data_IF_006325476873
#
_entry.id   IF_006325476873
#
_cell.length_a   1.000
_cell.length_b   1.000
_cell.length_c   1.000
_cell.angle_alpha   90.00
_cell.angle_beta   90.00
_cell.angle_gamma   90.00
#
_symmetry.space_group_name_H-M   'P 1'
#
loop_
_entity.id
_entity.type
_entity.pdbx_description
1 polymer ?
#
# COMPACT_ATOMS: atom_id res chain seq x y z
N UNK A 1 5.43 -25.33 22.77
CA UNK A 1 4.65 -24.93 22.42
C UNK A 1 2.99 -25.43 22.59
N UNK A 2 2.06 -25.49 23.58
CA UNK A 2 0.43 -26.22 23.19
C UNK A 2 -0.20 -25.80 22.32
N UNK A 3 -0.60 -26.59 22.16
CA UNK A 3 -1.84 -26.11 21.11
C UNK A 3 -3.18 -25.05 21.51
N UNK A 4 -2.31 -23.66 22.25
CA UNK A 4 -2.85 -22.51 21.89
C UNK A 4 -3.17 -22.34 20.26
N UNK A 5 -4.07 -21.85 20.06
CA UNK A 5 -4.55 -21.59 18.56
C UNK A 5 -3.78 -19.66 18.94
N UNK A 6 -2.94 -18.93 17.49
CA UNK A 6 -2.84 -18.30 17.26
C UNK A 6 -3.49 -17.03 17.64
N UNK A 7 -5.22 -17.39 17.53
CA UNK A 7 -5.89 -16.49 18.81
C UNK A 7 -5.87 -16.57 20.08
N UNK A 8 -6.05 -17.43 20.19
CA UNK A 8 -5.97 -17.62 22.04
C UNK A 8 -4.47 -17.02 22.54
N UNK A 9 -3.52 -17.17 21.78
CA UNK A 9 -2.20 -16.10 22.51
C UNK A 9 -2.31 -14.90 22.10
N UNK A 10 -2.70 -14.66 20.99
CA UNK A 10 -3.09 -13.16 20.94
C UNK A 10 -4.44 -12.39 21.82
N UNK A 11 -5.42 -12.95 22.13
CA UNK A 11 -6.04 -12.52 23.12
C UNK A 11 -5.76 -12.63 24.40
N UNK A 12 -5.14 -13.52 25.02
CA UNK A 12 -3.95 -13.10 25.95
C UNK A 12 -3.16 -11.78 26.20
N UNK A 13 -2.32 -11.18 24.67
CA UNK A 13 -1.52 -10.69 24.79
C UNK A 13 -2.73 -9.29 24.93
N UNK A 14 -3.80 -9.29 24.23
CA UNK A 14 -4.43 -7.87 24.28
C UNK A 14 -5.39 -7.75 25.27
N UNK A 15 -5.80 -8.84 26.18
CA UNK A 15 -6.62 -8.92 27.57
C UNK A 15 -5.19 -8.40 28.64
N UNK A 16 -4.32 -8.54 28.53
CA UNK A 16 -3.24 -7.92 29.53
C UNK A 16 -2.78 -6.87 29.26
N UNK A 17 -2.69 -6.23 28.00
CA UNK A 17 -2.69 -4.90 27.19
C UNK A 17 -4.24 -3.72 27.55
N UNK A 18 -5.19 -4.41 27.41
CA UNK A 18 -5.83 -3.58 28.10
C UNK A 18 -6.64 -3.65 29.50
N UNK A 19 -6.14 -4.52 30.12
CA UNK A 19 -6.06 -3.73 31.29
C UNK A 19 -4.95 -2.75 31.78
N UNK A 20 -3.90 -2.89 31.67
CA UNK A 20 -3.22 -1.80 31.96
C UNK A 20 -3.61 -0.29 31.43
N UNK A 21 -3.76 -0.47 29.88
CA UNK A 21 -4.08 0.71 29.33
C UNK A 21 -5.19 1.31 28.25
N UNK A 22 -5.91 0.64 28.92
CA UNK A 22 -7.83 0.96 28.45
C UNK A 22 -8.33 2.28 28.83
N UNK A 23 -7.72 2.83 30.07
CA UNK A 23 -7.99 4.32 30.04
C UNK A 23 -7.38 5.68 29.48
N UNK A 24 -6.17 5.17 28.61
CA UNK A 24 -5.31 5.32 27.84
C UNK A 24 -5.55 5.88 26.33
N UNK A 25 -5.99 4.13 26.11
CA UNK A 25 -6.57 4.20 24.69
C UNK A 25 -7.77 3.37 24.54
N UNK A 26 -8.72 3.93 24.54
CA UNK A 26 -9.94 3.47 24.43
C UNK A 26 -10.68 2.32 23.72
N UNK A 27 -9.43 2.65 22.02
CA UNK A 27 -9.61 1.84 21.24
C UNK A 27 -9.21 0.67 21.14
N UNK A 28 -8.14 0.17 21.70
CA UNK A 28 -7.74 -1.44 22.77
C UNK A 28 -8.73 -2.53 22.78
N UNK A 29 -10.36 -1.94 23.31
CA UNK A 29 -10.89 -2.84 23.49
C UNK A 29 -11.49 -3.20 22.34
N UNK A 30 -11.52 -2.95 20.98
CA UNK A 30 -11.50 -3.14 19.72
C UNK A 30 -11.83 -4.73 19.10
N UNK A 31 -12.75 -5.43 18.84
CA UNK A 31 -12.67 -6.65 18.29
C UNK A 31 -11.73 -6.41 16.96
N UNK A 32 -11.91 -5.57 16.11
CA UNK A 32 -11.20 -5.29 14.72
C UNK A 32 -9.62 -4.95 15.17
N UNK A 33 -9.41 -5.04 15.82
CA UNK A 33 -7.82 -4.31 16.57
C UNK A 33 -7.66 -5.41 16.77
N UNK A 34 -7.91 -6.60 17.49
CA UNK A 34 -7.63 -8.12 17.91
C UNK A 34 -7.70 -8.68 16.89
N UNK A 35 -8.55 -8.52 15.95
CA UNK A 35 -9.09 -9.61 14.61
C UNK A 35 -7.49 -9.51 13.26
N UNK A 36 -7.53 -7.62 13.09
CA UNK A 36 -5.92 -7.74 12.38
C UNK A 36 -5.04 -7.58 13.31
N UNK A 37 -4.68 -7.86 14.09
CA UNK A 37 -3.19 -8.37 14.68
C UNK A 37 -3.53 -9.92 14.67
N UNK A 38 -4.58 -10.48 14.88
CA UNK A 38 -4.29 -11.87 15.17
C UNK A 38 -4.01 -12.73 13.67
N UNK A 39 -4.79 -12.05 12.59
CA UNK A 39 -4.39 -11.83 11.05
C UNK A 39 -2.71 -11.93 10.45
N UNK A 40 -2.93 -10.83 11.10
CA UNK A 40 -1.14 -10.24 10.56
C UNK A 40 -0.02 -11.23 11.15
N UNK A 41 -0.36 -11.50 12.56
CA UNK A 41 0.54 -12.62 13.45
C UNK A 41 0.45 -13.97 12.63
N UNK A 42 -0.83 -14.28 12.41
CA UNK A 42 -0.51 -15.64 11.45
C UNK A 42 -0.09 -15.35 10.40
N UNK A 43 0.21 -14.77 9.32
CA UNK A 43 0.78 -14.30 8.46
C UNK A 43 2.23 -13.99 8.38
N UNK A 44 2.73 -13.48 9.35
CA UNK A 44 4.20 -13.73 9.93
C UNK A 44 4.51 -14.84 10.60
N UNK A 45 3.77 -15.64 11.57
CA UNK A 45 4.32 -16.85 11.62
C UNK A 45 4.70 -17.83 10.76
N UNK A 46 3.67 -17.85 9.82
CA UNK A 46 3.62 -18.85 8.51
C UNK A 46 5.18 -18.07 7.66
N UNK A 47 5.06 -17.09 7.62
CA UNK A 47 6.44 -16.68 6.45
C UNK A 47 7.36 -16.90 7.85
N UNK A 48 7.77 -16.66 9.43
CA UNK A 48 8.65 -17.24 9.64
C UNK A 48 9.18 -18.57 9.57
N UNK A 49 8.30 -19.49 9.82
CA UNK A 49 8.05 -20.80 9.35
C UNK A 49 8.93 -21.49 8.41
N UNK A 50 9.22 -20.28 7.13
CA UNK A 50 9.23 -20.76 5.83
C UNK A 50 10.70 -20.32 6.17
N UNK A 51 10.96 -19.22 6.52
CA UNK A 51 12.49 -18.93 6.87
C UNK A 51 13.32 -19.84 7.50
N UNK A 52 12.45 -20.11 9.10
CA UNK A 52 13.81 -21.06 9.69
C UNK A 52 13.91 -22.30 9.06
N UNK A 53 12.66 -22.52 8.22
CA UNK A 53 13.32 -23.95 7.46
C UNK A 53 14.10 -23.90 6.47
N UNK A 54 13.99 -22.81 6.23
CA UNK A 54 15.06 -22.13 4.65
C UNK A 54 16.25 -22.25 5.58
N UNK A 55 16.70 -21.42 6.76
CA UNK A 55 17.44 -21.58 7.59
C UNK A 55 18.27 -22.87 7.93
N UNK A 56 17.24 -23.90 8.46
CA UNK A 56 17.81 -24.75 8.92
C UNK A 56 18.18 -25.93 7.67
N UNK A 57 17.78 -26.14 6.56
CA UNK A 57 18.26 -26.33 5.34
C UNK A 57 19.50 -25.96 4.83
N UNK A 58 20.32 -24.80 4.87
CA UNK A 58 21.06 -24.14 4.83
C UNK A 58 22.14 -24.52 5.54
N UNK A 59 22.37 -24.06 6.88
CA UNK A 59 22.84 -23.61 7.88
C UNK A 59 23.35 -24.70 8.47
N UNK A 60 22.10 -25.54 9.37
CA UNK A 60 21.90 -26.88 10.09
C UNK A 60 22.23 -27.93 9.61
N UNK A 61 23.25 -28.57 9.70
CA UNK A 61 23.90 -30.15 9.39
C UNK A 61 22.16 -31.01 9.88
N UNK A 62 21.57 -31.91 9.33
CA UNK A 62 20.34 -32.76 10.03
C UNK A 62 21.42 -34.59 9.90
N UNK A 63 22.62 -34.22 9.67
CA UNK A 63 23.67 -35.62 9.54
C UNK A 63 25.19 -35.32 10.23
N UNK A 64 25.32 -35.91 10.75
CA UNK A 64 27.06 -35.75 10.77
C UNK A 64 27.67 -36.06 9.61
N UNK A 65 27.36 -36.73 8.67
CA UNK A 65 28.28 -36.87 7.51
C UNK A 65 27.80 -35.83 6.23
N UNK A 66 27.12 -34.92 5.90
CA UNK A 66 26.79 -33.65 5.19
C UNK A 66 26.22 -32.59 5.88
N UNK A 67 27.73 -32.45 6.69
CA UNK A 67 27.82 -31.15 7.74
C UNK A 67 28.09 -30.39 6.44
N UNK A 68 26.93 -29.05 5.62
CA UNK A 68 27.32 -27.61 5.71
C UNK A 68 28.28 -26.91 5.76
N UNK A 69 29.67 -26.46 4.86
CA UNK A 69 30.63 -25.62 5.01
C UNK A 69 30.53 -23.99 4.66
N UNK A 70 31.18 -23.22 4.89
CA UNK A 70 30.92 -22.18 4.21
C UNK A 70 31.12 -20.97 4.72
N UNK A 71 31.05 -19.94 4.65
CA UNK A 71 30.57 -18.53 5.24
C UNK A 71 29.22 -17.72 5.47
N UNK A 72 29.08 -17.39 6.67
CA UNK A 72 27.94 -16.61 6.79
C UNK A 72 27.86 -15.06 7.38
N UNK A 73 27.40 -14.52 6.05
CA UNK A 73 27.88 -13.03 5.39
C UNK A 73 26.56 -12.17 5.90
N UNK A 74 26.93 -11.18 6.00
CA UNK A 74 25.32 -10.12 6.70
C UNK A 74 24.29 -9.68 6.06
N UNK A 75 24.61 -10.14 4.43
CA UNK A 75 23.84 -9.88 3.34
C UNK A 75 22.54 -11.15 3.91
N UNK A 76 23.41 -12.43 3.91
CA UNK A 76 22.18 -13.43 4.18
C UNK A 76 21.26 -13.21 5.26
N UNK A 77 21.48 -12.86 6.44
CA UNK A 77 21.09 -12.20 7.57
C UNK A 77 20.00 -11.11 7.32
N UNK A 78 20.69 -10.22 6.36
CA UNK A 78 19.35 -9.30 6.00
C UNK A 78 18.25 -9.92 4.92
N UNK A 79 18.65 -10.65 4.23
CA UNK A 79 18.25 -11.46 3.42
C UNK A 79 16.54 -12.17 3.93
N UNK A 80 17.24 -12.81 4.97
CA UNK A 80 15.98 -13.46 6.37
C UNK A 80 15.14 -12.45 6.70
N UNK A 81 15.81 -10.80 7.32
CA UNK A 81 15.30 -10.40 7.78
C UNK A 81 14.08 -9.24 6.84
N UNK A 82 14.32 -9.60 5.62
CA UNK A 82 13.31 -8.43 4.48
C UNK A 82 12.59 -9.15 4.04
N UNK A 83 13.02 -10.40 3.67
CA UNK A 83 12.01 -11.17 3.03
C UNK A 83 11.09 -12.28 4.10
N UNK A 84 11.78 -12.70 5.27
CA UNK A 84 10.88 -13.74 6.48
C UNK A 84 10.51 -12.80 7.75
N UNK A 85 10.92 -11.50 7.44
CA UNK A 85 11.13 -10.86 9.13
C UNK A 85 11.96 -11.25 10.19
N UNK A 86 12.73 -11.70 9.97
CA UNK A 86 13.46 -12.90 11.41
C UNK A 86 14.78 -11.83 11.55
N UNK A 87 14.54 -11.01 12.74
CA UNK A 87 15.65 -10.01 13.44
C UNK A 87 17.06 -10.83 13.31
N UNK A 88 18.00 -10.19 12.67
CA UNK A 88 19.51 -10.60 13.02
C UNK A 88 19.72 -11.63 14.02
N UNK A 89 19.63 -10.80 15.36
CA UNK A 89 19.52 -11.70 16.74
C UNK A 89 19.10 -13.42 16.41
N UNK A 90 18.06 -13.16 16.25
CA UNK A 90 17.03 -14.69 15.96
C UNK A 90 18.18 -15.44 15.11
N UNK A 91 18.65 -14.85 13.83
CA UNK A 91 18.69 -15.71 12.82
C UNK A 91 20.43 -15.93 12.79
N UNK A 92 20.88 -15.13 13.82
CA UNK A 92 22.22 -15.78 14.46
C UNK A 92 22.32 -16.24 15.64
N UNK A 93 21.36 -16.76 16.56
CA UNK A 93 21.00 -17.77 17.41
C UNK A 93 20.58 -18.74 16.80
N UNK A 94 19.69 -19.05 15.36
CA UNK A 94 19.50 -20.43 14.80
C UNK A 94 20.64 -20.94 14.26
N UNK A 95 21.48 -19.60 13.78
CA UNK A 95 22.86 -20.96 13.35
C UNK A 95 24.14 -21.08 13.95
N UNK A 96 23.95 -20.37 15.78
CA UNK A 96 25.37 -20.25 16.58
C UNK A 96 25.48 -21.73 16.71
N UNK A 97 25.26 -22.57 16.54
CA UNK A 97 25.67 -24.03 16.76
C UNK A 97 26.48 -24.79 15.74
N UNK A 98 26.34 -24.29 14.40
CA UNK A 98 27.12 -24.48 13.49
C UNK A 98 28.36 -23.82 13.08
N UNK A 99 28.42 -22.40 13.52
CA UNK A 99 29.22 -21.61 14.14
C UNK A 99 30.72 -22.38 14.91
N UNK A 100 30.15 -22.87 16.01
CA UNK A 100 30.93 -23.24 17.48
C UNK A 100 31.52 -24.56 16.79
N UNK A 101 30.59 -25.46 16.13
CA UNK A 101 31.13 -26.68 15.53
C UNK A 101 31.85 -26.24 14.39
N UNK A 102 32.47 -25.12 14.19
CA UNK A 102 33.17 -24.86 12.75
C UNK A 102 32.97 -25.49 11.64
N UNK A 103 31.42 -25.45 11.53
CA UNK A 103 31.15 -25.93 10.29
C UNK A 103 31.14 -24.60 9.16
N UNK A 104 30.64 -23.66 10.09
CA UNK A 104 30.53 -21.98 9.30
C UNK A 104 31.49 -21.25 10.48
N UNK A 105 31.85 -20.17 9.22
CA UNK A 105 32.62 -19.07 10.06
C UNK A 105 31.80 -17.72 9.58
N UNK A 106 31.45 -16.86 10.77
CA UNK A 106 30.84 -15.52 10.49
C UNK A 106 32.16 -14.87 9.87
N UNK A 107 31.16 -14.25 8.83
CA UNK A 107 31.99 -13.39 7.57
C UNK A 107 32.34 -12.00 8.53
N UNK A 108 34.43 -11.59 8.05
CA UNK A 108 34.58 -10.44 9.39
C UNK A 108 34.06 -9.33 9.00
N UNK A 109 33.34 -8.90 7.83
CA UNK A 109 32.72 -7.80 7.99
C UNK A 109 31.28 -7.95 7.62
N UNK A 110 30.57 -8.89 8.52
CA UNK A 110 29.34 -9.29 8.64
C UNK A 110 28.48 -7.97 8.87
N UNK A 111 28.26 -6.74 9.98
CA UNK A 111 28.26 -5.76 10.37
C UNK A 111 28.23 -4.96 9.69
N UNK A 112 29.05 -4.82 8.73
CA UNK A 112 29.12 -4.09 7.57
C UNK A 112 28.27 -4.13 6.79
N UNK A 113 28.27 -5.35 6.27
CA UNK A 113 27.51 -5.99 5.23
C UNK A 113 25.64 -6.16 5.51
N UNK A 114 25.53 -6.27 6.73
CA UNK A 114 24.28 -6.23 7.27
C UNK A 114 23.90 -4.61 7.36
N UNK A 115 24.39 -3.97 7.68
CA UNK A 115 24.12 -2.38 7.84
C UNK A 115 24.17 -1.53 6.67
N UNK A 116 25.21 -2.28 5.44
CA UNK A 116 25.08 -1.63 4.23
C UNK A 116 23.96 -1.79 3.14
N UNK A 117 23.24 -3.01 3.15
CA UNK A 117 21.87 -3.49 3.06
C UNK A 117 20.60 -2.81 3.48
N UNK A 118 20.83 -2.73 5.25
CA UNK A 118 19.95 -2.17 5.35
C UNK A 118 19.42 -0.45 5.26
N UNK A 119 20.66 -0.18 5.30
CA UNK A 119 20.81 1.48 4.63
C UNK A 119 20.18 1.51 3.10
N UNK A 120 21.03 1.07 2.01
CA UNK A 120 20.35 0.85 1.12
C UNK A 120 18.72 0.55 1.13
N UNK A 121 18.11 -0.25 1.64
CA UNK A 121 16.82 -0.59 1.32
C UNK A 121 16.20 0.59 2.10
N UNK A 122 16.57 1.36 3.38
CA UNK A 122 15.91 2.47 3.85
C UNK A 122 16.06 3.25 2.86
N UNK A 123 17.11 4.02 2.02
CA UNK A 123 17.04 4.92 1.24
C UNK A 123 16.15 4.52 0.01
N UNK A 124 16.28 3.04 -0.31
CA UNK A 124 15.25 3.17 -1.53
C UNK A 124 13.70 2.83 -1.01
N UNK A 125 13.18 2.88 -0.01
CA UNK A 125 11.54 3.31 0.35
C UNK A 125 11.87 5.14 0.81
N UNK A 126 12.96 5.89 0.97
CA UNK A 126 12.80 6.96 0.93
C UNK A 126 12.62 8.02 -0.10
N UNK A 127 13.89 7.57 -1.69
CA UNK A 127 13.70 8.20 -2.66
C UNK A 127 12.33 7.92 -2.56
N UNK A 128 11.45 7.05 -3.12
CA UNK A 128 10.57 6.86 -3.27
C UNK A 128 8.84 7.55 -2.77
N UNK A 129 9.66 8.14 -1.26
CA UNK A 129 8.86 8.95 -0.86
C UNK A 129 8.76 10.78 -0.93
N UNK A 130 9.66 10.83 -1.44
CA UNK A 130 10.78 11.94 -1.57
C UNK A 130 10.25 13.00 -2.99
N UNK A 131 9.84 12.00 -3.98
CA UNK A 131 9.52 12.74 -5.37
C UNK A 131 8.15 12.81 -5.18
N UNK A 132 7.14 12.80 -4.51
CA UNK A 132 5.71 13.19 -4.58
C UNK A 132 5.56 14.09 -4.01
N UNK A 133 5.12 15.34 -5.41
CA UNK A 133 4.64 16.50 -5.40
C UNK A 133 2.61 16.11 -4.71
N UNK A 134 2.15 17.30 -4.58
CA UNK A 134 0.76 16.84 -3.44
C UNK A 134 -0.51 16.38 -4.03
N UNK A 135 -0.84 15.17 -3.32
CA UNK A 135 -1.87 13.87 -4.39
C UNK A 135 -0.77 12.83 -5.02
N UNK A 136 0.76 12.76 -4.56
CA UNK A 136 1.23 11.63 -5.37
C UNK A 136 1.46 11.62 -6.69
N UNK A 137 1.07 12.91 -7.33
CA UNK A 137 2.07 13.45 -8.50
C UNK A 137 3.21 13.75 -9.13
N UNK A 138 3.67 13.28 -9.88
CA UNK A 138 5.51 13.17 -10.78
C UNK A 138 5.56 14.59 -10.52
N UNK A 139 4.88 15.78 -11.58
CA UNK A 139 4.77 16.99 -11.71
C UNK A 139 3.24 17.55 -11.75
N UNK A 140 3.76 18.80 -11.62
CA UNK A 140 2.09 19.82 -11.75
C UNK A 140 1.60 19.88 -13.51
N UNK A 141 2.51 19.04 -14.74
CA UNK A 141 2.35 19.06 -16.08
C UNK A 141 0.82 18.95 -16.34
N UNK A 142 0.18 19.38 -17.55
CA UNK A 142 -1.12 19.05 -18.01
C UNK A 142 -1.52 17.43 -18.17
N UNK A 143 -0.61 16.86 -18.63
CA UNK A 143 -1.15 15.34 -18.54
C UNK A 143 -1.34 14.87 -16.98
N UNK A 144 -0.28 14.82 -16.51
CA UNK A 144 -0.22 14.63 -14.90
C UNK A 144 -1.74 14.81 -14.46
N UNK A 145 -2.22 16.50 -14.40
CA UNK A 145 -3.40 17.02 -14.12
C UNK A 145 -4.38 15.94 -14.22
N UNK A 146 -4.76 15.88 -15.84
CA UNK A 146 -5.86 15.17 -16.06
C UNK A 146 -5.56 13.77 -15.88
N UNK A 147 -4.19 12.81 -16.07
CA UNK A 147 -4.77 11.56 -15.48
C UNK A 147 -4.77 11.47 -13.65
N UNK A 148 -4.37 12.98 -12.60
CA UNK A 148 -4.95 12.56 -11.72
C UNK A 148 -6.60 13.03 -11.38
N UNK A 149 -7.03 13.84 -12.21
CA UNK A 149 -8.14 13.88 -11.94
C UNK A 149 -8.89 12.31 -12.41
N UNK A 150 -8.55 11.89 -13.63
CA UNK A 150 -8.75 10.69 -13.73
C UNK A 150 -8.83 9.43 -12.63
N UNK A 151 -7.86 9.31 -12.15
CA UNK A 151 -7.93 8.30 -10.72
C UNK A 151 -8.74 9.19 -9.62
N UNK A 152 -9.47 10.45 -9.72
CA UNK A 152 -10.29 10.71 -8.53
C UNK A 152 -11.50 10.13 -9.18
N UNK A 153 -11.89 9.98 -10.57
CA UNK A 153 -12.89 9.64 -10.89
C UNK A 153 -12.79 7.65 -10.68
N UNK A 154 -11.43 6.80 -11.09
CA UNK A 154 -11.37 6.38 -11.35
C UNK A 154 -11.75 4.97 -9.58
N UNK A 155 -11.36 5.96 -8.36
CA UNK A 155 -11.70 5.70 -6.94
C UNK A 155 -13.30 5.98 -6.78
N UNK A 156 -13.71 7.35 -7.44
CA UNK A 156 -15.44 6.96 -6.92
C UNK A 156 -16.29 5.85 -7.28
N UNK A 157 -15.73 5.18 -9.20
CA UNK A 157 -15.84 3.57 -9.85
C UNK A 157 -15.55 2.79 -8.64
N UNK A 158 -14.55 2.55 -8.48
CA UNK A 158 -14.02 1.33 -7.38
C UNK A 158 -15.42 1.26 -5.89
N UNK A 159 -15.33 2.66 -5.35
CA UNK A 159 -16.33 2.42 -4.35
C UNK A 159 -17.93 2.31 -4.56
N UNK A 160 -18.08 2.88 -6.09
CA UNK A 160 -19.64 3.00 -6.41
C UNK A 160 -19.51 1.12 -7.10
N UNK A 161 -18.71 0.21 -7.51
CA UNK A 161 -18.77 -1.03 -7.61
C UNK A 161 -18.34 -2.20 -6.94
N UNK A 162 -17.43 -1.82 -5.41
CA UNK A 162 -16.79 -2.74 -4.61
C UNK A 162 -17.66 -2.47 -3.61
N UNK A 163 -17.58 -0.79 -3.40
CA UNK A 163 -17.99 -0.19 -1.71
C UNK A 163 -17.51 0.46 -1.14
N UNK A 164 -17.97 1.26 0.24
CA UNK A 164 -17.30 2.29 0.52
C UNK A 164 -15.79 1.87 1.46
N UNK A 165 -15.43 0.67 1.94
CA UNK A 165 -14.53 0.62 2.41
C UNK A 165 -13.35 0.80 1.54
N UNK A 166 -13.61 0.62 0.45
CA UNK A 166 -12.54 1.04 -0.72
C UNK A 166 -11.72 2.80 -0.48
N UNK A 167 -10.58 2.66 0.19
CA UNK A 167 -10.11 3.87 0.39
C UNK A 167 -8.89 4.36 -0.72
N UNK A 168 -7.91 5.09 -0.64
CA UNK A 168 -6.52 4.93 -1.24
C UNK A 168 -5.81 4.99 -0.14
N UNK A 169 -5.09 3.90 -0.87
CA UNK A 169 -3.80 3.60 0.13
C UNK A 169 -2.38 3.72 -0.25
N UNK A 170 -2.58 4.84 -1.35
CA UNK A 170 -1.12 5.01 -1.93
C UNK A 170 -1.50 5.53 -3.48
N UNK A 171 -0.82 6.19 -3.77
CA UNK A 171 -0.92 7.24 -5.24
C UNK A 171 0.56 7.74 -5.93
N UNK A 172 0.50 7.08 -7.31
CA UNK A 172 2.17 7.68 -8.08
C UNK A 172 1.58 8.24 -9.27
N UNK A 173 1.30 9.46 -9.99
CA UNK A 173 0.59 9.79 -11.23
C UNK A 173 1.80 10.56 -12.02
N UNK A 174 2.21 9.90 -13.09
CA UNK A 174 3.06 10.95 -14.12
C UNK A 174 1.86 11.11 -15.49
N UNK A 175 2.97 11.73 -16.66
CA UNK A 175 2.16 12.15 -17.62
C UNK A 175 1.68 10.75 -18.22
N UNK A 176 2.46 9.79 -18.45
CA UNK A 176 1.99 8.83 -18.94
C UNK A 176 0.83 7.57 -18.01
N UNK A 177 1.01 7.56 -16.73
CA UNK A 177 0.08 6.65 -16.07
C UNK A 177 -0.06 6.64 -15.11
N UNK A 178 -1.16 6.18 -14.25
CA UNK A 178 -1.57 6.63 -13.17
C UNK A 178 -1.09 4.98 -11.87
N UNK A 179 -0.65 4.81 -11.03
CA UNK A 179 -0.25 3.73 -10.33
C UNK A 179 -1.13 4.06 -8.88
N UNK A 180 -2.25 3.43 -8.70
CA UNK A 180 -3.38 3.82 -7.47
C UNK A 180 -3.24 2.39 -6.80
N UNK A 181 -3.34 2.74 -5.52
CA UNK A 181 -3.02 1.53 -4.23
C UNK A 181 -4.59 1.44 -3.66
N UNK A 182 -5.49 0.58 -3.68
CA UNK A 182 -6.96 0.76 -2.76
C UNK A 182 -6.67 -0.11 -1.71
N UNK A 183 -8.00 -0.30 -0.82
CA UNK A 183 -7.96 -0.90 0.36
C UNK A 183 -9.41 -2.08 -0.49
N UNK A 184 -8.43 -3.14 -0.29
CA UNK A 184 -9.62 -4.19 -0.84
C UNK A 184 -8.74 -5.64 -0.55
N UNK A 185 -9.74 -6.35 0.45
CA UNK A 185 -9.30 -7.97 0.58
C UNK A 185 -8.77 -9.39 -0.70
N UNK A 186 -9.54 -8.85 -1.55
CA UNK A 186 -9.84 -9.58 -2.45
C UNK A 186 -9.32 -9.45 -3.98
N UNK A 187 -8.98 -10.13 -4.85
CA UNK A 187 -8.76 -10.07 -6.27
C UNK A 187 -10.03 -9.23 -7.31
N UNK A 188 -9.67 -7.99 -7.74
CA UNK A 188 -11.04 -7.49 -8.55
C UNK A 188 -11.29 -8.38 -10.03
N UNK A 189 -11.89 -8.92 -10.22
CA UNK A 189 -12.39 -9.30 -11.38
C UNK A 189 -12.43 -8.38 -12.31
N UNK A 190 -12.16 -9.07 -13.54
CA UNK A 190 -12.25 -7.76 -15.27
C UNK A 190 -13.42 -7.51 -15.11
N UNK A 191 -14.67 -8.52 -15.02
CA UNK A 191 -15.95 -7.40 -15.24
C UNK A 191 -16.42 -6.59 -14.18
N UNK A 192 -15.85 -6.53 -13.12
CA UNK A 192 -15.61 -4.95 -11.73
C UNK A 192 -15.16 -3.51 -12.39
N UNK A 193 -13.52 -4.00 -13.17
CA UNK A 193 -12.68 -3.18 -13.30
C UNK A 193 -13.44 -2.67 -14.97
N UNK A 194 -13.88 -3.42 -15.91
CA UNK A 194 -14.48 -2.80 -17.26
C UNK A 194 -16.00 -2.02 -16.80
N UNK A 195 -16.40 -2.27 -15.58
CA UNK A 195 -17.51 -1.03 -15.16
C UNK A 195 -16.94 0.11 -14.75
N UNK A 196 -16.10 -0.37 -13.66
CA UNK A 196 -15.32 0.90 -13.36
C UNK A 196 -14.09 1.92 -14.51
N UNK A 197 -13.82 1.18 -15.11
CA UNK A 197 -13.51 1.78 -16.77
C UNK A 197 -14.33 2.85 -17.44
N UNK A 198 -15.96 2.37 -17.65
CA UNK A 198 -16.62 2.59 -18.69
C UNK A 198 -17.35 3.57 -17.63
N UNK A 199 -17.46 3.51 -15.76
CA UNK A 199 -17.59 4.65 -15.18
C UNK A 199 -17.04 6.24 -15.38
N UNK A 200 -15.10 5.37 -15.50
CA UNK A 200 -14.63 7.30 -15.75
C UNK A 200 -15.10 7.72 -17.18
N UNK A 201 -15.26 6.66 -18.18
CA UNK A 201 -15.10 7.10 -19.32
C UNK A 201 -16.71 7.81 -19.64
N UNK A 202 -17.73 7.54 -19.04
CA UNK A 202 -19.17 7.92 -19.14
C UNK A 202 -18.88 9.41 -17.95
N UNK A 203 -18.43 9.48 -17.17
CA UNK A 203 -18.01 10.88 -16.46
C UNK A 203 -17.13 11.81 -17.21
N UNK A 204 -16.18 11.31 -18.42
CA UNK A 204 -15.49 12.13 -19.38
C UNK A 204 -16.44 12.52 -20.49
N UNK A 205 -17.83 11.47 -20.95
CA UNK A 205 -18.78 12.13 -21.57
C UNK A 205 -19.75 12.96 -21.20
N UNK A 206 -19.59 13.07 -19.99
CA UNK A 206 -20.59 13.98 -20.03
C UNK A 206 -20.69 14.86 -19.58
N UNK A 207 -19.00 15.46 -19.70
CA UNK A 207 -18.67 16.77 -19.12
C UNK A 207 -18.51 17.56 -18.02
N UNK A 208 -18.27 16.92 -16.82
CA UNK A 208 -18.39 17.19 -15.45
C UNK A 208 -17.50 18.25 -15.12
N UNK A 209 -18.14 19.60 -14.52
CA UNK A 209 -17.39 20.36 -14.05
C UNK A 209 -16.86 20.32 -12.80
N UNK A 210 -15.87 21.13 -12.32
CA UNK A 210 -14.55 20.73 -10.93
C UNK A 210 -15.53 22.29 -10.31
N UNK A 211 -16.11 21.95 -9.12
CA UNK A 211 -16.18 22.28 -8.09
C UNK A 211 -15.27 22.34 -6.87
N UNK A 212 -14.69 23.40 -6.44
CA UNK A 212 -14.09 23.81 -5.39
C UNK A 212 -14.55 24.50 -4.39
N UNK A 213 -14.35 23.95 -3.26
CA UNK A 213 -14.95 24.43 -1.84
C UNK A 213 -13.65 24.35 -1.09
N UNK A 214 -13.13 25.39 -0.19
CA UNK A 214 -12.58 25.33 1.02
C UNK A 214 -13.53 25.10 2.72
N UNK A 215 -13.21 24.07 3.24
CA UNK A 215 -14.10 24.03 4.37
C UNK A 215 -12.96 23.40 5.66
N UNK A 216 -13.94 23.30 6.84
CA UNK A 216 -13.02 22.89 8.15
C UNK A 216 -12.89 21.79 7.79
N UNK A 217 -11.65 20.52 7.96
CA UNK A 217 -11.37 18.84 7.90
C UNK A 217 -12.62 18.37 8.59
N UNK A 218 -12.69 18.75 10.18
CA UNK A 218 -13.67 17.91 10.84
C UNK A 218 -15.03 18.10 9.94
N UNK A 219 -15.71 19.25 9.84
CA UNK A 219 -16.90 19.76 9.03
C UNK A 219 -16.97 18.57 7.20
N UNK A 220 -15.93 18.70 6.82
CA UNK A 220 -15.98 17.63 5.93
C UNK A 220 -15.47 16.08 6.00
N UNK A 221 -15.32 15.71 7.47
CA UNK A 221 -15.10 14.65 7.81
C UNK A 221 -16.61 13.73 8.08
N UNK A 222 -17.52 15.16 9.05
CA UNK A 222 -18.93 14.72 8.92
C UNK A 222 -19.56 14.65 7.62
N UNK A 223 -19.15 15.65 6.52
CA UNK A 223 -20.44 15.46 5.59
C UNK A 223 -20.01 14.06 4.69
N UNK A 224 -18.79 13.41 5.34
CA UNK A 224 -19.07 11.56 4.79
C UNK A 224 -18.18 12.33 3.31
N UNK A 225 -17.45 13.20 3.20
CA UNK A 225 -16.51 13.30 2.05
C UNK A 225 -15.32 12.34 1.71
N UNK A 226 -15.31 11.80 0.99
CA UNK A 226 -14.00 10.66 0.41
C UNK A 226 -12.76 11.70 0.92
N UNK A 227 -11.61 10.96 1.63
CA UNK A 227 -10.81 11.41 2.16
C UNK A 227 -9.92 10.05 2.71
N UNK A 228 -8.76 9.86 2.42
CA UNK A 228 -7.30 9.03 2.89
C UNK A 228 -5.99 10.28 3.51
N UNK A 229 -5.68 9.29 4.56
CA UNK A 229 -4.55 10.18 5.00
C UNK A 229 -4.47 11.84 6.18
N UNK A 230 -6.17 11.70 6.47
CA UNK A 230 -6.55 12.75 7.10
C UNK A 230 -5.98 14.31 7.96
N UNK A 231 -4.60 13.21 8.37
CA UNK A 231 -4.27 13.69 9.49
C UNK A 231 -2.80 14.25 8.78
N UNK A 232 -2.31 14.24 7.88
CA UNK A 232 -1.45 15.21 6.60
C UNK A 232 -2.20 16.32 6.28
N UNK A 233 -3.40 16.52 6.63
CA UNK A 233 -4.19 17.43 5.75
C UNK A 233 -4.12 19.05 7.02
N UNK A 234 -3.88 20.18 6.50
CA UNK A 234 -4.33 21.15 7.56
C UNK A 234 -5.90 21.26 8.01
N UNK A 235 -5.94 22.35 8.79
CA UNK A 235 -7.68 22.50 9.32
C UNK A 235 -8.48 22.62 8.21
N UNK A 236 -7.90 23.82 7.54
CA UNK A 236 -9.12 23.86 6.49
C UNK A 236 -8.45 22.59 5.34
N UNK A 237 -9.73 22.45 4.47
CA UNK A 237 -9.22 21.38 3.14
C UNK A 237 -9.78 21.61 2.13
N UNK A 238 -9.40 21.18 0.78
CA UNK A 238 -9.59 21.72 -0.66
C UNK A 238 -10.74 20.63 -0.74
N UNK A 239 -11.91 20.38 -0.84
CA UNK A 239 -12.92 19.34 -1.99
C UNK A 239 -13.37 19.80 -3.16
N UNK A 240 -12.93 19.05 -3.81
CA UNK A 240 -13.02 18.56 -5.40
C UNK A 240 -14.49 17.67 -5.65
N UNK A 241 -15.39 18.75 -6.60
CA UNK A 241 -16.44 17.72 -6.73
C UNK A 241 -16.38 17.64 -8.45
N UNK A 242 -16.96 16.73 -8.75
CA UNK A 242 -17.57 16.93 -10.11
C UNK A 242 -18.72 16.42 -10.62
N UNK A 243 -19.13 17.83 -11.14
CA UNK A 243 -20.71 17.32 -11.00
C UNK A 243 -21.34 17.54 -12.28
N UNK A 244 -21.99 16.77 -13.53
CA UNK A 244 -22.54 17.04 -14.59
C UNK A 244 -23.87 18.37 -14.68
N UNK A 245 -23.86 18.41 -15.58
CA UNK A 245 -25.07 19.17 -15.96
C UNK A 245 -26.91 18.90 -15.40
N UNK A 246 -26.53 17.55 -15.28
CA UNK A 246 -27.94 16.63 -14.89
C UNK A 246 -27.67 16.55 -13.50
N UNK A 247 -26.85 17.20 -12.87
CA UNK A 247 -26.67 16.98 -11.13
C UNK A 247 -25.79 16.07 -11.03
N UNK A 248 -25.60 14.78 -11.52
CA UNK A 248 -24.82 13.99 -10.83
C UNK A 248 -23.91 14.61 -10.39
N UNK A 249 -22.94 14.09 -9.31
CA UNK A 249 -22.10 13.84 -8.36
C UNK A 249 -21.10 12.71 -8.95
N UNK A 250 -20.00 12.31 -9.69
CA UNK A 250 -19.01 11.66 -10.17
C UNK A 250 -17.98 11.12 -9.20
N UNK A 251 -17.71 12.02 -8.96
CA UNK A 251 -16.60 12.37 -7.61
C UNK A 251 -16.86 13.79 -6.29
N UNK A 252 -16.12 13.06 -5.74
CA UNK A 252 -16.49 14.03 -4.62
C UNK A 252 -16.07 13.71 -3.13
N UNK A 253 -14.11 13.87 -2.89
CA UNK A 253 -13.06 14.04 -2.38
C UNK A 253 -12.04 15.24 -2.05
N UNK A 254 -11.47 15.51 -0.65
CA UNK A 254 -10.45 16.26 -0.45
C UNK A 254 -9.25 15.93 -1.11
N UNK A 255 -8.86 16.87 -1.91
CA UNK A 255 -7.48 16.59 -3.00
C UNK A 255 -6.74 18.09 -2.54
N UNK A 256 -5.04 18.15 -2.41
CA UNK A 256 -4.00 18.96 -2.11
C UNK A 256 -3.80 19.25 -3.94
N UNK A 257 -3.71 18.84 -5.04
CA UNK A 257 -3.33 18.39 -6.35
C UNK A 257 -4.14 19.46 -7.35
N UNK A 258 -2.97 19.75 -8.56
CA UNK A 258 -3.87 20.26 -9.58
C UNK A 258 -5.36 19.09 -10.23
N UNK A 259 -6.80 20.04 -10.64
CA UNK A 259 -7.48 19.30 -11.26
C UNK A 259 -7.89 19.85 -12.67
N UNK A 260 -8.52 19.32 -13.64
CA UNK A 260 -8.78 19.85 -14.73
C UNK A 260 -10.18 20.47 -14.23
N UNK A 261 -10.51 21.60 -15.21
CA UNK A 261 -12.09 22.28 -14.88
C UNK A 261 -12.94 21.42 -15.62
N UNK A 262 -12.99 20.80 -16.59
CA UNK A 262 -13.81 20.00 -17.26
C UNK A 262 -13.76 18.34 -17.06
N UNK A 263 -14.28 17.32 -17.09
CA UNK A 263 -13.85 16.33 -17.58
C UNK A 263 -13.72 15.77 -18.98
N UNK A 264 -13.94 16.60 -19.63
CA UNK A 264 -14.26 16.55 -20.80
C UNK A 264 -12.81 16.26 -21.25
N UNK A 265 -11.75 17.47 -20.56
CA UNK A 265 -10.25 17.44 -20.76
C UNK A 265 -9.55 16.49 -20.69
N UNK A 266 -9.96 15.39 -20.32
CA UNK A 266 -9.18 14.04 -20.01
C UNK A 266 -9.28 13.18 -21.50
N UNK A 267 -10.22 13.54 -22.32
CA UNK A 267 -10.54 13.19 -23.80
C UNK A 267 -9.70 14.26 -25.03
N UNK A 268 -9.23 15.15 -24.41
CA UNK A 268 -8.11 15.31 -25.60
C UNK A 268 -7.03 15.48 -25.64
N UNK A 269 -6.65 14.97 -26.73
CA UNK A 269 -5.50 14.38 -27.12
C UNK A 269 -3.95 15.26 -26.70
N UNK A 270 -3.29 14.75 -26.71
CA UNK A 270 -1.96 14.99 -25.86
C UNK A 270 -0.95 15.94 -26.63
N UNK A 271 -1.28 15.48 -28.09
CA UNK A 271 -0.91 16.21 -29.67
C UNK A 271 -1.70 16.65 -30.33
N UNK A 272 -1.20 18.01 -30.72
CA UNK A 272 -2.34 18.85 -31.53
C UNK A 272 -2.49 17.88 -33.50
N UNK A 273 -1.35 17.06 -33.45
CA UNK A 273 -1.61 16.02 -35.02
C UNK A 273 -2.23 14.78 -34.37
N UNK A 274 -3.06 14.68 -33.48
CA UNK A 274 -3.93 13.20 -32.99
C UNK A 274 -5.28 13.65 -33.09
N UNK A 275 -6.25 13.24 -34.12
CA UNK A 275 -7.44 13.86 -33.97
C UNK A 275 -8.24 12.46 -32.62
N UNK A 276 -8.01 11.52 -32.33
CA UNK A 276 -8.16 10.44 -31.63
C UNK A 276 -8.38 11.15 -29.98
N UNK A 277 -9.87 11.22 -29.81
CA UNK A 277 -10.00 11.42 -28.37
C UNK A 277 -9.32 10.29 -27.31
N UNK A 278 -8.79 10.71 -26.30
CA UNK A 278 -8.32 9.66 -25.08
C UNK A 278 -9.20 9.24 -24.39
N UNK A 279 -9.30 7.42 -24.12
CA UNK A 279 -9.57 6.90 -23.48
C UNK A 279 -9.57 6.61 -22.09
N UNK A 280 -10.31 6.85 -20.83
CA UNK A 280 -9.29 6.08 -19.61
C UNK A 280 -9.27 4.33 -19.94
N UNK A 281 -8.42 4.18 -19.35
CA UNK A 281 -7.73 2.71 -19.30
C UNK A 281 -7.51 2.14 -18.08
N UNK A 282 -7.69 0.65 -17.63
CA UNK A 282 -7.50 0.39 -16.71
C UNK A 282 -6.42 -1.19 -17.37
N UNK A 283 -4.94 -0.39 -17.04
CA UNK A 283 -4.28 -1.58 -17.55
C UNK A 283 -3.78 -2.94 -16.53
N UNK A 284 -3.65 -2.86 -15.63
CA UNK A 284 -3.54 -3.73 -15.01
C UNK A 284 -4.19 -3.63 -13.80
N UNK A 285 -4.41 -4.80 -12.76
CA UNK A 285 -4.36 -4.91 -11.37
C UNK A 285 -3.68 -6.07 -11.09
N UNK A 286 -2.86 -5.79 -9.55
CA UNK A 286 -2.23 -6.75 -8.71
C UNK A 286 -2.37 -6.42 -7.25
N UNK A 287 -2.23 -7.57 -6.55
CA UNK A 287 -1.82 -7.48 -4.87
C UNK A 287 -1.28 -6.89 -4.74
N UNK A 288 -0.80 -5.79 -3.63
CA UNK A 288 0.99 -5.25 -3.22
C UNK A 288 0.92 -5.99 -2.20
N UNK A 289 -0.39 -5.87 -0.75
CA UNK A 289 -0.16 -6.51 0.22
C UNK A 289 -1.16 -7.33 0.86
N UNK A 290 -1.15 -7.27 1.96
CA UNK A 290 -2.43 -7.99 2.46
C UNK A 290 -3.45 -7.16 3.12
N UNK A 291 -4.85 -6.86 2.10
CA UNK A 291 -6.03 -6.26 2.09
C UNK A 291 -5.67 -4.57 1.26
N UNK A 292 -4.89 -4.47 0.26
CA UNK A 292 -4.40 -3.98 -0.50
C UNK A 292 -4.02 -3.98 -2.01
N UNK A 293 -4.67 -3.67 -2.54
CA UNK A 293 -4.58 -3.79 -4.06
C UNK A 293 -4.19 -2.65 -5.26
N UNK A 294 -3.52 -2.73 -6.28
CA UNK A 294 -3.14 -1.81 -6.82
C UNK A 294 -3.41 -2.19 -8.55
N UNK A 295 -4.17 -1.01 -9.04
CA UNK A 295 -4.38 -0.55 -10.73
C UNK A 295 -3.28 0.06 -11.23
N UNK A 296 -2.89 -0.28 -12.26
CA UNK A 296 -2.19 0.81 -13.27
C UNK A 296 -3.43 1.10 -14.24
N UNK A 297 -3.30 2.56 -14.35
CA UNK A 297 -4.11 3.00 -15.47
C UNK A 297 -3.79 4.22 -16.51
N UNK A 298 -3.98 4.46 -17.30
CA UNK A 298 -3.89 5.88 -18.46
C UNK A 298 -4.60 6.07 -19.36
N UNK A 299 -4.53 7.35 -20.05
CA UNK A 299 -5.13 7.94 -20.90
C UNK A 299 -4.64 7.52 -22.38
N UNK A 300 -5.62 6.88 -22.99
CA UNK A 300 -5.49 5.92 -24.21
C UNK A 300 -6.06 6.04 -25.30
#
# INVERSE_FOLDING_TARGET
MGEESIEEYVGLIFDSFEKQYKNVYPGLSSTKAKEVYAKEFSGFHENAKKGFAEIFKRYVATDASSIPKGIINGKDAFYYFSTFGIPRETFLDSVRDSIKLGSFELSSSFDIEYRTKYEEHQKASRLGAEQKFKGGLADGGAETTKLHTATHLMLAGLRKHLGNHVHQAGSNVTAERARFDFTHPEKVGRETLDKVEQYVNDAIAAGAERILEEMPKEEAKAAGIEGSFWEKYPDVVSVYTFKDTNGTVWSQELCGGPHVLNTRELGEPSSPSTSLRAKFKILKEEAVSAGVRRVKAALA
#
